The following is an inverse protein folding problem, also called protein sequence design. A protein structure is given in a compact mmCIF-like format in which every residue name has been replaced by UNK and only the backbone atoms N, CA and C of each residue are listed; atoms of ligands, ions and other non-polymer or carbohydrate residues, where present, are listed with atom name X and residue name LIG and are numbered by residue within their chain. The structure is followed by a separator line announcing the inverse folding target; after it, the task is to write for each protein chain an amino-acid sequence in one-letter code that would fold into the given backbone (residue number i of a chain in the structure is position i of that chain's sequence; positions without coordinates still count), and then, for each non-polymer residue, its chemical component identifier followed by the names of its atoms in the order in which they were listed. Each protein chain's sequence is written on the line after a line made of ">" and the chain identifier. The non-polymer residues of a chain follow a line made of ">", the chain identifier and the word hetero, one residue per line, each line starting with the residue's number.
data_IF_004690182602
#
_entry.id   IF_004690182602
#
_cell.length_a   1.000
_cell.length_b   1.000
_cell.length_c   1.000
_cell.angle_alpha   90.00
_cell.angle_beta   90.00
_cell.angle_gamma   90.00
#
_symmetry.space_group_name_H-M   'P 1'
#
loop_
_entity.id
_entity.type
_entity.pdbx_description
1 polymer ?
#
# COMPACT_ATOMS: atom_id res chain seq x y z
N UNK A 1 8.18 -30.45 -28.56
CA UNK A 1 8.06 -29.14 -28.52
C UNK A 1 8.90 -28.06 -28.04
N UNK A 2 9.70 -27.26 -28.53
CA UNK A 2 10.47 -25.93 -27.27
C UNK A 2 9.89 -24.50 -26.92
N UNK A 3 9.54 -24.09 -26.16
CA UNK A 3 8.99 -23.09 -25.94
C UNK A 3 10.01 -22.21 -26.67
N UNK A 4 9.28 -20.97 -27.27
CA UNK A 4 9.87 -19.75 -28.12
C UNK A 4 10.18 -18.94 -26.80
N UNK A 5 11.72 -18.23 -27.02
CA UNK A 5 12.10 -17.49 -26.02
C UNK A 5 11.40 -15.93 -25.49
N UNK A 6 10.14 -15.57 -26.32
CA UNK A 6 10.10 -14.72 -26.26
C UNK A 6 8.69 -14.94 -25.13
N UNK A 7 8.37 -16.51 -24.62
CA UNK A 7 7.03 -17.05 -23.80
C UNK A 7 7.85 -16.59 -22.81
N UNK A 8 7.18 -15.24 -22.18
CA UNK A 8 7.58 -14.88 -20.73
C UNK A 8 6.10 -15.26 -19.84
N UNK A 9 7.25 -16.43 -19.43
CA UNK A 9 5.65 -16.88 -17.86
C UNK A 9 5.18 -16.08 -17.50
N UNK A 10 3.96 -16.16 -17.04
CA UNK A 10 3.37 -15.16 -16.72
C UNK A 10 3.92 -14.81 -15.22
N UNK A 11 4.40 -13.46 -15.57
CA UNK A 11 5.01 -12.65 -14.73
C UNK A 11 3.66 -12.30 -13.87
N UNK A 12 2.97 -12.69 -13.25
CA UNK A 12 2.16 -12.40 -12.09
C UNK A 12 2.00 -10.21 -11.94
N UNK A 13 1.20 -10.04 -13.01
CA UNK A 13 0.99 -8.41 -12.65
C UNK A 13 0.41 -8.46 -11.43
N UNK A 14 1.65 -7.59 -10.63
CA UNK A 14 1.34 -7.34 -9.52
C UNK A 14 0.53 -6.16 -9.84
N UNK A 15 -0.55 -5.95 -9.40
CA UNK A 15 -1.63 -4.89 -9.24
C UNK A 15 -0.64 -3.79 -8.76
N UNK A 16 -0.24 -2.21 -9.12
CA UNK A 16 0.11 -1.65 -8.23
C UNK A 16 -1.51 -1.03 -6.65
N UNK A 17 -0.53 -1.57 -5.74
CA UNK A 17 -1.78 -1.45 -4.92
C UNK A 17 -1.77 0.69 -5.03
N UNK A 18 -2.71 1.09 -4.77
CA UNK A 18 -2.69 3.18 -4.52
C UNK A 18 -3.57 3.40 -3.16
N UNK A 19 -4.45 2.18 -2.82
CA UNK A 19 -5.21 2.18 -1.94
C UNK A 19 -4.98 1.67 -0.26
N UNK A 20 -3.84 2.71 0.57
CA UNK A 20 -3.52 1.95 1.40
C UNK A 20 -4.76 1.50 3.10
N UNK A 21 -4.65 0.65 3.01
CA UNK A 21 -5.43 0.14 4.21
C UNK A 21 -5.40 0.81 5.80
N UNK A 22 -6.66 0.53 6.52
CA UNK A 22 -6.74 1.95 7.70
C UNK A 22 -5.23 1.44 8.61
N UNK A 23 -5.27 0.79 9.15
CA UNK A 23 -3.80 -0.08 9.83
C UNK A 23 -2.42 0.69 9.24
N UNK A 24 -1.91 0.85 8.23
CA UNK A 24 -1.05 0.87 7.05
C UNK A 24 -1.11 2.66 7.57
N UNK A 25 -2.28 3.11 6.64
CA UNK A 25 -2.48 4.85 6.79
C UNK A 25 -2.09 5.29 8.39
N UNK A 26 -2.88 4.45 9.32
CA UNK A 26 -2.61 4.50 10.87
C UNK A 26 -0.85 5.06 11.09
N UNK A 27 -0.25 3.60 10.52
CA UNK A 27 1.31 3.39 10.77
C UNK A 27 2.38 4.74 10.43
N UNK A 28 1.77 5.26 9.19
CA UNK A 28 2.19 6.53 8.37
C UNK A 28 1.75 7.45 8.93
N UNK A 29 0.49 7.93 9.47
CA UNK A 29 0.20 8.48 10.22
C UNK A 29 1.03 9.03 11.85
N UNK A 30 1.16 7.52 12.13
CA UNK A 30 2.19 7.51 13.47
C UNK A 30 3.50 8.33 13.64
N UNK A 31 4.53 7.68 12.24
CA UNK A 31 5.31 8.33 11.99
C UNK A 31 5.62 9.54 11.56
N UNK A 32 5.26 10.71 11.25
CA UNK A 32 4.32 12.04 10.80
C UNK A 32 3.91 12.42 12.08
N UNK A 33 4.09 11.72 13.62
CA UNK A 33 3.21 12.19 14.86
C UNK A 33 2.11 12.27 14.50
N UNK A 34 1.06 12.55 13.62
CA UNK A 34 -0.41 13.37 13.11
C UNK A 34 -1.04 12.23 14.27
N UNK A 35 -0.78 10.98 14.56
CA UNK A 35 -1.77 10.15 15.36
C UNK A 35 -0.57 9.53 16.58
N UNK A 36 -1.21 9.80 17.65
CA UNK A 36 -0.45 8.85 18.56
C UNK A 36 -1.69 7.87 19.33
N UNK A 37 -0.81 7.11 20.50
CA UNK A 37 -1.33 5.40 21.08
C UNK A 37 -2.81 5.62 21.79
N UNK A 38 -4.54 5.58 21.52
CA UNK A 38 -5.32 6.25 22.37
C UNK A 38 -6.11 7.26 21.00
N UNK A 39 -5.85 7.69 19.53
CA UNK A 39 -6.13 8.38 19.38
C UNK A 39 -7.38 7.82 18.28
N UNK A 40 -8.46 7.58 18.11
CA UNK A 40 -9.96 7.21 17.29
C UNK A 40 -8.72 6.94 15.75
N UNK A 41 -9.66 5.51 15.95
CA UNK A 41 -9.31 4.88 14.14
C UNK A 41 -9.73 5.13 13.31
N UNK A 42 -11.15 5.79 13.22
CA UNK A 42 -11.81 6.51 12.56
C UNK A 42 -11.50 8.30 12.32
N UNK A 43 -12.36 8.51 10.95
CA UNK A 43 -12.12 9.78 10.77
C UNK A 43 -10.62 10.46 10.49
N UNK A 44 -9.53 9.42 10.20
CA UNK A 44 -8.18 9.55 9.61
C UNK A 44 -7.85 10.59 9.14
N UNK A 45 -6.82 11.51 9.11
CA UNK A 45 -6.25 12.79 8.79
C UNK A 45 -5.73 12.39 7.24
N UNK A 46 -5.81 13.07 6.24
CA UNK A 46 -5.46 13.10 4.70
C UNK A 46 -3.47 12.52 4.89
N UNK A 47 -3.30 11.42 3.93
CA UNK A 47 -2.07 11.41 4.02
C UNK A 47 -2.19 12.09 3.08
N UNK A 48 -0.40 12.77 2.61
CA UNK A 48 0.12 12.92 1.24
C UNK A 48 0.24 11.99 0.63
N UNK A 49 0.05 12.12 -0.55
CA UNK A 49 0.98 11.27 -1.51
C UNK A 49 2.21 11.77 -1.99
N UNK A 50 3.00 11.51 -1.42
CA UNK A 50 4.56 11.98 -2.49
C UNK A 50 4.72 10.90 -3.74
#
# INVERSE_FOLDING_TARGET
>A
MSMHRSLKGSTKIHARRNVMKRYERIEVLRKTGRWKEGDKVIGLPKTKNE
#
